data_IF_082934077849
#
_entry.id   IF_082934077849
#
_cell.length_a   1.000
_cell.length_b   1.000
_cell.length_c   1.000
_cell.angle_alpha   90.00
_cell.angle_beta   90.00
_cell.angle_gamma   90.00
#
_symmetry.space_group_name_H-M   'P 1'
#
loop_
_entity.id
_entity.type
_entity.pdbx_description
1 polymer ?
#
# COMPACT_ATOMS: atom_id res chain seq x y z
N UNK A 1 -15.48 11.01 39.80
CA UNK A 1 -15.92 11.15 38.97
C UNK A 1 -15.14 12.47 38.38
N UNK A 2 -14.99 12.74 36.89
CA UNK A 2 -14.94 11.01 36.13
C UNK A 2 -13.55 11.40 34.56
N UNK A 3 -13.55 10.38 33.62
CA UNK A 3 -13.12 10.22 32.56
C UNK A 3 -12.22 11.14 32.39
N UNK A 4 -10.59 10.39 32.06
CA UNK A 4 -9.85 11.11 31.02
C UNK A 4 -9.34 10.18 29.80
N UNK A 5 -10.75 9.95 29.03
CA UNK A 5 -10.32 8.98 27.50
C UNK A 5 -9.17 8.04 27.29
N UNK A 6 -9.55 6.62 27.71
CA UNK A 6 -9.28 5.64 26.15
C UNK A 6 -8.75 6.20 25.05
N UNK A 7 -7.51 6.62 24.69
CA UNK A 7 -6.99 6.81 23.39
C UNK A 7 -6.74 5.83 22.59
N UNK A 8 -7.55 4.61 22.45
CA UNK A 8 -7.32 3.75 21.86
C UNK A 8 -7.07 4.42 20.41
N UNK A 9 -6.05 4.32 20.09
CA UNK A 9 -5.29 4.99 18.22
C UNK A 9 -5.96 3.03 18.02
N UNK A 10 -7.05 3.62 16.87
CA UNK A 10 -7.93 2.90 16.21
C UNK A 10 -7.04 2.52 15.31
N UNK A 11 -6.35 1.07 15.24
CA UNK A 11 -5.12 1.19 14.03
C UNK A 11 -5.93 1.22 13.02
N UNK A 12 -5.87 1.72 12.25
CA UNK A 12 -6.69 2.35 10.99
C UNK A 12 -6.28 0.99 10.12
N UNK A 13 -7.36 -0.23 10.35
CA UNK A 13 -6.73 -1.02 9.09
C UNK A 13 -7.00 -0.30 7.59
N UNK A 14 -5.90 -0.71 6.95
CA UNK A 14 -5.43 -0.02 5.63
C UNK A 14 -6.84 -1.13 4.75
N UNK A 15 -7.56 -0.04 3.93
CA UNK A 15 -8.64 -0.88 2.95
C UNK A 15 -7.78 -1.46 1.77
N UNK A 16 -8.23 -2.65 1.87
CA UNK A 16 -7.27 -3.59 0.87
C UNK A 16 -7.31 -3.71 -0.60
N UNK A 17 -8.46 -2.74 -1.37
CA UNK A 17 -8.19 -1.65 -2.46
C UNK A 17 -6.64 -0.55 -2.33
N UNK A 18 -6.94 0.07 -1.37
CA UNK A 18 -5.68 1.01 -0.96
C UNK A 18 -4.14 0.40 -1.03
N UNK A 19 -4.16 -0.47 -0.40
CA UNK A 19 -3.23 -1.42 -0.11
C UNK A 19 -3.08 -1.88 -1.60
N UNK A 20 -3.72 -2.71 -2.26
CA UNK A 20 -3.33 -3.55 -3.86
C UNK A 20 -2.69 -1.85 -4.49
N UNK A 21 -3.69 -1.00 -4.51
CA UNK A 21 -2.49 0.19 -5.38
C UNK A 21 -1.62 0.06 -4.97
N UNK A 22 -1.72 1.00 -3.60
CA UNK A 22 0.03 1.22 -2.74
C UNK A 22 0.81 0.13 -3.19
N UNK A 23 0.91 -0.65 -3.39
CA UNK A 23 1.59 -2.19 -3.73
C UNK A 23 1.91 -1.90 -5.34
N UNK A 24 1.25 -1.73 -6.26
CA UNK A 24 1.26 -1.45 -7.67
C UNK A 24 2.01 -0.48 -8.22
N UNK A 25 1.96 0.74 -7.56
CA UNK A 25 2.44 1.67 -7.43
C UNK A 25 4.33 1.48 -6.95
N UNK A 26 4.66 0.78 -5.98
CA UNK A 26 5.49 1.17 -5.46
C UNK A 26 6.53 0.08 -6.31
N UNK A 27 5.76 -0.98 -6.83
CA UNK A 27 6.47 -1.60 -8.34
C UNK A 27 7.16 -1.26 -9.17
N UNK A 28 6.55 -0.44 -9.60
CA UNK A 28 6.22 0.73 -10.71
C UNK A 28 7.56 1.44 -10.48
N UNK A 29 7.51 1.97 -8.99
CA UNK A 29 8.39 3.16 -9.04
C UNK A 29 9.79 2.38 -8.87
N UNK A 30 9.91 1.14 -7.85
CA UNK A 30 11.09 0.31 -7.91
C UNK A 30 11.58 -0.40 -9.76
N UNK A 31 10.71 -0.44 -10.92
CA UNK A 31 11.31 -0.39 -11.59
C UNK A 31 11.50 0.31 -12.65
N UNK A 32 11.14 1.93 -12.26
CA UNK A 32 11.82 2.85 -12.78
C UNK A 32 12.66 3.62 -12.85
N UNK A 33 13.25 3.42 -11.25
CA UNK A 33 14.39 4.32 -10.49
C UNK A 33 15.20 2.90 -9.73
N UNK A 34 15.37 2.02 -9.16
CA UNK A 34 15.70 0.73 -9.45
C UNK A 34 15.55 0.94 -8.08
N UNK A 35 14.95 -0.40 -6.79
CA UNK A 35 14.48 -0.42 -5.73
C UNK A 35 14.83 0.48 -4.57
N UNK A 36 16.67 0.66 -4.49
CA UNK A 36 17.69 1.17 -3.89
C UNK A 36 18.25 2.42 -4.12
N UNK A 37 17.56 3.21 -5.07
CA UNK A 37 18.05 4.54 -5.42
C UNK A 37 17.23 5.71 -4.62
N UNK A 38 18.02 6.73 -4.48
CA UNK A 38 17.55 7.81 -3.72
C UNK A 38 15.73 8.34 -4.39
N UNK A 39 16.19 8.37 -5.93
CA UNK A 39 14.77 8.96 -6.39
C UNK A 39 13.40 7.84 -5.65
N UNK A 40 13.76 6.08 -5.58
CA UNK A 40 12.74 5.38 -5.48
C UNK A 40 12.70 5.80 -3.90
N UNK A 41 13.45 6.41 -2.72
CA UNK A 41 13.29 6.18 -1.76
C UNK A 41 12.10 7.83 -1.61
N UNK A 42 12.28 8.74 -2.33
CA UNK A 42 11.39 10.24 -2.58
C UNK A 42 10.33 9.63 -3.20
N UNK A 43 10.34 9.31 -4.07
CA UNK A 43 8.93 8.62 -4.55
C UNK A 43 8.03 7.84 -3.73
N UNK A 44 8.75 6.56 -2.94
CA UNK A 44 7.65 6.13 -2.60
C UNK A 44 7.37 6.78 -0.65
N UNK A 45 8.21 7.77 -0.45
CA UNK A 45 7.82 8.97 0.62
C UNK A 45 6.76 9.36 0.19
N UNK A 46 6.40 10.01 -1.03
CA UNK A 46 5.24 10.98 -1.58
C UNK A 46 4.38 10.26 -1.53
N UNK A 47 4.34 8.69 -2.47
CA UNK A 47 3.06 7.80 -2.17
C UNK A 47 2.83 7.55 -1.15
N UNK A 48 3.45 7.25 -0.21
CA UNK A 48 2.88 7.41 1.57
C UNK A 48 2.21 8.29 2.08
N UNK A 49 2.54 9.61 1.80
CA UNK A 49 1.62 10.83 2.32
C UNK A 49 0.47 11.07 1.51
N UNK A 50 0.44 10.59 0.09
CA UNK A 50 -0.40 10.70 -0.98
C UNK A 50 -1.75 9.79 -0.24
N UNK A 51 -1.86 8.45 -0.06
CA UNK A 51 -2.38 7.74 0.68
C UNK A 51 -2.17 7.87 2.07
N UNK A 52 -1.86 8.51 2.84
CA UNK A 52 -2.39 9.05 4.46
C UNK A 52 -2.21 7.63 5.13
N UNK A 53 -1.13 7.00 4.88
CA UNK A 53 -0.54 5.83 4.95
C UNK A 53 1.32 5.95 5.59
N UNK A 54 1.55 5.26 6.95
CA UNK A 54 2.72 5.12 7.24
C UNK A 54 3.26 3.75 6.43
N UNK A 55 4.91 3.76 6.26
CA UNK A 55 5.28 2.56 5.70
C UNK A 55 5.60 1.63 6.64
N UNK A 56 5.10 1.62 7.86
CA UNK A 56 5.21 0.55 8.55
C UNK A 56 3.78 -0.11 9.20
N UNK A 57 2.87 0.86 8.62
CA UNK A 57 1.44 0.31 8.73
C UNK A 57 1.12 -0.99 7.11
N UNK A 58 2.03 -0.23 6.34
CA UNK A 58 1.93 -1.04 4.86
C UNK A 58 2.52 -1.94 5.30
N UNK A 59 3.90 -2.49 5.66
CA UNK A 59 4.33 -3.51 6.67
C UNK A 59 3.84 -4.51 6.92
N UNK A 60 2.77 -3.91 8.20
CA UNK A 60 2.32 -4.29 8.95
C UNK A 60 0.78 -5.31 8.30
N UNK A 61 0.56 -4.26 7.18
CA UNK A 61 -0.70 -4.98 6.60
C UNK A 61 -0.59 -5.90 5.42
N UNK A 62 1.01 -6.08 5.11
CA UNK A 62 1.44 -7.32 4.26
C UNK A 62 1.96 -8.51 5.21
N UNK A 63 2.31 -8.39 6.42
CA UNK A 63 2.85 -9.58 7.12
C UNK A 63 1.13 -9.92 7.49
N UNK A 64 -0.03 -9.49 8.29
CA UNK A 64 -1.44 -9.58 8.17
C UNK A 64 -1.80 -10.54 6.89
N UNK A 65 -1.13 -10.37 5.81
CA UNK A 65 -2.06 -11.48 4.70
C UNK A 65 -1.09 -12.53 4.89
N UNK A 66 0.04 -12.98 5.32
CA UNK A 66 1.08 -14.36 5.26
C UNK A 66 -0.26 -15.18 6.27
N UNK A 67 -0.81 -15.30 7.02
CA UNK A 67 -1.59 -15.78 7.81
C UNK A 67 -2.34 -15.95 7.40
N UNK A 68 -3.24 -15.37 5.73
CA UNK A 68 -4.61 -15.44 5.48
C UNK A 68 -4.98 -15.33 3.95
N UNK A 69 -4.76 -17.10 3.13
CA UNK A 69 -4.78 -17.16 1.65
C UNK A 69 -6.08 -16.57 0.93
N UNK A 70 -7.46 -16.43 2.19
CA UNK A 70 -8.12 -15.94 1.00
C UNK A 70 -8.08 -14.36 1.11
N UNK A 71 -7.50 -13.69 2.15
CA UNK A 71 -6.95 -12.33 1.74
C UNK A 71 -5.44 -11.80 0.96
N UNK A 72 -5.01 -12.99 0.88
CA UNK A 72 -3.77 -13.01 0.01
C UNK A 72 -4.09 -12.66 -1.53
N UNK A 73 -5.69 -13.75 -1.91
CA UNK A 73 -5.93 -13.77 -3.13
C UNK A 73 -6.89 -12.73 -3.44
N UNK A 74 -7.24 -12.31 -2.97
CA UNK A 74 -8.08 -10.99 -2.73
C UNK A 74 -6.98 -9.63 -3.53
N UNK A 75 -6.01 -9.72 -2.29
CA UNK A 75 -4.97 -8.67 -2.76
C UNK A 75 -4.56 -8.42 -3.64
N UNK A 76 -4.08 -9.36 -4.31
CA UNK A 76 -3.30 -10.09 -5.97
C UNK A 76 -4.56 -9.77 -6.94
N UNK A 77 -5.52 -10.09 -6.77
CA UNK A 77 -6.33 -10.33 -7.44
C UNK A 77 -6.85 -8.40 -7.67
N UNK A 78 -6.63 -7.62 -6.87
CA UNK A 78 -6.82 -6.14 -6.88
C UNK A 78 -5.82 -5.26 -7.29
N UNK A 79 -4.39 -5.95 -6.90
CA UNK A 79 -3.46 -5.42 -7.81
C UNK A 79 -3.65 -5.54 -8.89
N UNK A 80 -3.60 -6.89 -9.47
CA UNK A 80 -3.69 -6.90 -11.24
C UNK A 80 -4.75 -6.59 -11.50
N UNK A 81 -5.90 -6.59 -11.16
CA UNK A 81 -7.19 -5.12 -11.50
C UNK A 81 -6.53 -3.63 -11.75
N UNK A 82 -6.03 -3.45 -10.82
CA UNK A 82 -5.42 -1.64 -10.96
C UNK A 82 -4.46 -1.81 -11.63
N UNK A 83 -3.29 -2.59 -12.00
CA UNK A 83 -2.37 -2.90 -13.26
C UNK A 83 -2.94 -2.47 -14.31
N UNK A 84 -3.95 -3.30 -14.78
CA UNK A 84 -4.65 -3.85 -15.87
C UNK A 84 -5.46 -2.67 -16.19
N UNK A 85 -5.96 -1.40 -15.19
CA UNK A 85 -6.42 -0.72 -15.71
C UNK A 85 -5.63 1.03 -15.84
N UNK A 86 -4.52 0.80 -15.29
CA UNK A 86 -3.58 1.74 -15.46
C UNK A 86 -2.41 1.17 -16.77
N UNK A 87 -2.85 -0.03 -17.40
CA UNK A 87 -2.21 -0.39 -18.75
C UNK A 87 -3.01 0.30 -19.99
N UNK A 88 -4.19 -0.33 -19.59
CA UNK A 88 -6.03 0.18 -20.59
C UNK A 88 -5.53 1.77 -20.51
N UNK A 89 -5.15 2.42 -19.77
CA UNK A 89 -5.37 4.23 -19.44
C UNK A 89 -4.28 4.80 -20.00
N UNK A 90 -2.92 3.66 -21.15
CA UNK A 90 -2.10 4.34 -21.29
C UNK A 90 -0.69 4.89 -20.16
N UNK A 91 -0.57 4.51 -19.07
CA UNK A 91 -0.15 5.08 -17.89
C UNK A 91 1.01 4.05 -17.55
N UNK A 92 1.29 3.23 -18.43
CA UNK A 92 2.47 1.73 -17.87
C UNK A 92 2.49 1.31 -19.51
N UNK A 93 3.78 1.35 -20.05
CA UNK A 93 4.09 0.29 -21.13
C UNK A 93 4.30 -0.91 -20.38
#
# INVERSE_FOLDING_TARGET
MPALFFGCKQKTQIEDRIASELYVHILIINEKYGAESDSSKVYKKELFKKYNIDEKQFDDYLKSLEEDKEKWELFFNLSEEYLNRLKADGNIN
#
